data_IF_863312404530
#
_entry.id   IF_863312404530
#
_cell.length_a   1.000
_cell.length_b   1.000
_cell.length_c   1.000
_cell.angle_alpha   90.00
_cell.angle_beta   90.00
_cell.angle_gamma   90.00
#
_symmetry.space_group_name_H-M   'P 1'
#
loop_
_entity.id
_entity.type
_entity.pdbx_description
1 polymer ?
#
# COMPACT_ATOMS: atom_id res chain seq x y z
N UNK A 1 -12.78 -26.34 -3.09
CA UNK A 1 -14.23 -25.67 -3.27
C UNK A 1 -13.53 -24.60 -1.85
N UNK A 2 -12.76 -25.13 -0.78
CA UNK A 2 -12.13 -24.54 0.33
C UNK A 2 -11.19 -23.49 -0.08
N UNK A 3 -10.26 -23.41 -0.83
CA UNK A 3 -9.24 -22.87 -1.94
C UNK A 3 -9.46 -21.56 -2.16
N UNK A 4 -11.03 -21.38 -2.68
CA UNK A 4 -11.30 -20.38 -3.44
C UNK A 4 -11.73 -19.08 -2.73
N UNK A 5 -10.29 -18.06 -2.50
CA UNK A 5 -10.58 -17.13 -1.82
C UNK A 5 -11.97 -15.94 -2.54
N UNK A 6 -12.60 -15.37 -1.68
CA UNK A 6 -13.40 -13.96 -2.10
C UNK A 6 -12.40 -12.80 -2.56
N UNK A 7 -12.72 -12.11 -4.22
CA UNK A 7 -11.71 -11.59 -4.37
C UNK A 7 -12.57 -9.93 -4.47
N UNK A 8 -11.90 -8.93 -4.23
CA UNK A 8 -12.22 -7.57 -3.99
C UNK A 8 -12.57 -7.27 -5.16
N UNK A 9 -13.56 -6.22 -5.41
CA UNK A 9 -13.39 -5.76 -6.65
C UNK A 9 -12.79 -4.73 -7.37
N UNK A 10 -12.15 -4.76 -8.72
CA UNK A 10 -11.56 -3.92 -9.24
C UNK A 10 -10.93 -2.43 -8.71
N UNK A 11 -11.96 -1.43 -8.29
CA UNK A 11 -11.81 -0.87 -7.61
C UNK A 11 -11.02 -0.44 -6.39
N UNK A 12 -10.92 -1.85 -5.54
CA UNK A 12 -9.83 -1.75 -4.62
C UNK A 12 -8.21 -2.25 -4.73
N UNK A 13 -8.32 -2.18 -6.13
CA UNK A 13 -6.63 -2.14 -7.08
C UNK A 13 -5.97 -1.06 -6.32
N UNK A 14 -4.43 -1.44 -6.13
CA UNK A 14 -3.53 -0.18 -5.38
C UNK A 14 -4.16 0.33 -4.23
N UNK A 15 -5.25 0.46 -3.45
CA UNK A 15 -5.39 0.94 -2.32
C UNK A 15 -3.98 1.43 -1.32
N UNK A 16 -4.10 2.22 -0.61
CA UNK A 16 -3.35 2.92 0.16
C UNK A 16 -3.34 2.07 1.74
N UNK A 17 -4.48 1.80 2.06
CA UNK A 17 -4.79 1.44 3.39
C UNK A 17 -5.80 -0.11 3.21
N UNK A 18 -4.60 -1.09 3.57
CA UNK A 18 -5.48 -2.47 3.57
C UNK A 18 -6.52 -2.97 4.34
N UNK A 19 -7.01 -1.97 5.20
CA UNK A 19 -7.97 -2.23 6.19
C UNK A 19 -8.94 -1.79 5.58
N UNK A 20 -8.88 -1.08 4.83
CA UNK A 20 -10.33 -0.96 3.91
C UNK A 20 -10.38 -2.12 2.79
N UNK A 21 -10.22 -3.39 2.37
CA UNK A 21 -10.74 -4.23 2.07
C UNK A 21 -12.07 -4.68 2.31
N UNK A 22 -12.51 -5.35 1.95
CA UNK A 22 -13.88 -5.55 2.02
C UNK A 22 -13.66 -7.10 2.20
N UNK A 23 -12.77 -7.79 1.45
CA UNK A 23 -12.59 -9.43 1.87
C UNK A 23 -10.62 -9.19 2.05
N UNK A 24 -10.37 -9.34 3.82
CA UNK A 24 -9.20 -9.24 4.05
C UNK A 24 -8.92 -10.70 3.87
N UNK A 25 -8.11 -11.36 2.76
CA UNK A 25 -7.14 -12.57 2.81
C UNK A 25 -6.15 -12.59 2.52
N UNK A 26 -5.11 -13.65 2.26
CA UNK A 26 -3.87 -13.75 2.03
C UNK A 26 -3.74 -13.37 0.19
N UNK A 27 -4.81 -13.88 -0.19
CA UNK A 27 -4.37 -13.41 -2.09
C UNK A 27 -4.58 -12.27 -2.04
N UNK A 28 -5.59 -11.46 -1.23
CA UNK A 28 -6.09 -10.05 -1.58
C UNK A 28 -4.71 -9.15 -0.81
N UNK A 29 -4.25 -9.18 -0.02
CA UNK A 29 -2.97 -8.55 0.92
C UNK A 29 -1.73 -8.85 0.05
N UNK A 30 -1.75 -10.00 -0.59
CA UNK A 30 -0.59 -10.69 -1.76
C UNK A 30 -0.82 -9.49 -2.71
N UNK A 31 -2.03 -9.71 -3.41
CA UNK A 31 -2.60 -9.03 -4.61
C UNK A 31 -2.08 -7.35 -4.76
N UNK A 32 -2.59 -6.54 -3.70
CA UNK A 32 -2.40 -5.10 -3.20
C UNK A 32 -1.01 -4.86 -3.38
N UNK A 33 0.01 -5.70 -2.44
CA UNK A 33 1.23 -5.56 -2.06
C UNK A 33 2.18 -5.82 -3.26
N UNK A 34 1.47 -6.92 -4.54
CA UNK A 34 2.47 -7.02 -5.48
C UNK A 34 2.08 -5.48 -6.42
N UNK A 35 0.80 -5.59 -6.67
CA UNK A 35 0.76 -4.68 -7.59
C UNK A 35 1.22 -3.21 -7.71
N UNK A 36 1.42 -2.27 -5.89
CA UNK A 36 2.04 -1.81 -5.78
C UNK A 36 3.44 -1.69 -5.79
N UNK A 37 4.13 -2.94 -5.65
CA UNK A 37 5.55 -3.02 -5.71
C UNK A 37 5.88 -2.57 -6.86
N UNK A 38 5.14 -3.12 -7.92
CA UNK A 38 5.56 -3.17 -9.83
C UNK A 38 5.24 -1.90 -9.99
N UNK A 39 4.82 -0.72 -9.41
CA UNK A 39 4.04 0.59 -9.85
C UNK A 39 4.61 1.42 -9.04
N UNK A 40 5.89 0.74 -8.15
CA UNK A 40 6.72 1.35 -7.37
C UNK A 40 6.74 2.03 -6.22
N UNK A 41 5.27 1.75 -5.55
CA UNK A 41 4.73 2.44 -4.44
C UNK A 41 5.49 0.73 -3.41
N UNK A 42 6.10 1.47 -2.46
CA UNK A 42 6.92 0.78 -1.23
C UNK A 42 6.09 0.66 -0.02
N UNK A 43 5.46 1.50 0.01
CA UNK A 43 4.78 2.26 1.33
C UNK A 43 3.17 1.49 1.12
N UNK A 44 2.79 0.47 1.97
CA UNK A 44 1.23 0.33 2.01
C UNK A 44 1.01 0.49 3.85
N UNK A 45 -0.37 1.09 4.05
CA UNK A 45 -0.83 1.11 5.37
C UNK A 45 -1.54 -0.81 5.31
N UNK A 46 -1.76 -0.60 6.71
CA UNK A 46 -2.51 -2.16 7.52
C UNK A 46 -2.87 -2.14 8.97
N UNK A 47 -4.11 -0.59 8.39
CA UNK A 47 -4.97 -0.11 9.63
C UNK A 47 -3.56 0.75 10.69
N UNK A 48 -3.04 0.33 11.84
CA UNK A 48 -2.14 0.99 12.98
C UNK A 48 -0.61 0.70 12.19
N UNK A 49 -0.09 -0.09 11.27
CA UNK A 49 0.98 -0.80 10.74
C UNK A 49 1.37 0.02 9.03
N UNK A 50 2.48 0.29 9.13
CA UNK A 50 3.20 0.46 7.17
C UNK A 50 3.75 -0.55 7.25
N UNK A 51 3.69 -1.32 6.45
CA UNK A 51 4.03 -2.25 5.60
C UNK A 51 5.20 -1.47 4.71
N UNK A 52 6.19 -2.25 4.62
CA UNK A 52 7.27 -1.64 3.91
C UNK A 52 8.00 -2.34 2.71
N UNK A 53 7.94 -3.07 1.44
CA UNK A 53 8.90 -4.10 1.20
C UNK A 53 9.96 -3.42 0.33
N UNK A 54 11.28 -3.42 0.33
CA UNK A 54 12.36 -3.38 0.01
C UNK A 54 12.53 -3.20 -1.76
N UNK A 55 12.85 -2.03 -2.09
CA UNK A 55 12.91 -1.94 -3.92
C UNK A 55 14.01 -2.48 -3.90
N UNK A 56 14.65 -3.10 -3.56
CA UNK A 56 16.34 -2.97 -4.12
C UNK A 56 16.67 -2.17 -5.16
N UNK A 57 16.37 -0.51 -5.06
CA UNK A 57 16.80 0.03 -5.83
C UNK A 57 16.59 1.31 -5.24
N UNK A 58 17.33 2.48 -5.74
CA UNK A 58 17.42 3.92 -5.15
C UNK A 58 15.75 4.56 -6.17
N UNK A 59 14.80 4.96 -5.28
CA UNK A 59 13.73 5.78 -5.59
C UNK A 59 14.16 7.08 -4.76
N UNK A 60 13.40 8.09 -5.93
CA UNK A 60 13.52 9.56 -5.64
C UNK A 60 12.27 9.76 -4.51
N UNK A 61 12.23 9.21 -3.49
CA UNK A 61 11.27 9.48 -2.50
C UNK A 61 11.23 10.54 -1.24
N UNK A 62 13.01 9.87 -1.51
CA UNK A 62 13.93 10.74 0.24
C UNK A 62 14.58 11.77 -0.85
N UNK A 63 14.00 12.77 -0.72
CA UNK A 63 14.44 13.92 -0.80
C UNK A 63 13.71 15.24 -0.08
N UNK A 64 14.35 16.65 0.33
CA UNK A 64 14.49 17.23 1.10
C UNK A 64 12.58 17.79 0.67
N UNK A 65 12.30 18.04 -0.90
CA UNK A 65 11.12 18.58 -0.72
C UNK A 65 10.30 17.49 -0.32
N UNK A 66 10.15 16.25 -0.56
CA UNK A 66 9.33 15.31 0.27
C UNK A 66 9.54 15.07 1.90
N UNK A 67 10.21 15.37 2.46
CA UNK A 67 10.26 15.93 4.14
C UNK A 67 9.14 17.24 3.86
N UNK A 68 9.49 18.35 2.91
CA UNK A 68 8.62 19.29 3.58
C UNK A 68 7.06 19.26 3.45
N UNK A 69 6.50 18.85 2.05
CA UNK A 69 5.33 17.91 1.29
C UNK A 69 4.80 17.48 3.00
N UNK A 70 5.63 16.29 3.42
CA UNK A 70 4.56 15.46 4.65
C UNK A 70 4.59 16.69 5.61
N UNK A 71 5.56 17.37 6.53
CA UNK A 71 5.68 17.88 7.44
C UNK A 71 4.26 18.78 7.92
N UNK A 72 3.71 18.34 8.95
CA UNK A 72 2.39 18.88 9.62
C UNK A 72 1.49 18.36 9.10
N UNK A 73 1.71 17.05 7.87
CA UNK A 73 0.75 16.86 7.54
C UNK A 73 0.04 15.72 8.05
N UNK A 74 -1.15 15.39 8.07
CA UNK A 74 -2.30 14.55 8.36
C UNK A 74 -2.22 13.09 7.53
N UNK A 75 -2.02 11.75 8.25
CA UNK A 75 -2.03 10.54 7.46
C UNK A 75 -2.91 10.16 6.04
N UNK A 76 -3.96 11.03 6.86
CA UNK A 76 -5.29 10.90 5.32
C UNK A 76 -5.16 11.90 3.90
N UNK A 77 -3.54 12.70 4.27
CA UNK A 77 -3.30 14.00 3.67
C UNK A 77 -2.44 13.71 2.87
N UNK A 78 -1.78 12.46 2.78
CA UNK A 78 -0.46 12.39 1.72
C UNK A 78 -0.85 10.96 2.05
N UNK A 79 -0.04 9.96 0.76
CA UNK A 79 0.12 8.71 0.94
C UNK A 79 1.14 8.27 1.45
N UNK A 80 1.34 6.87 1.78
CA UNK A 80 1.79 5.99 2.45
C UNK A 80 3.78 6.15 1.88
#
# INVERSE_FOLDING_TARGET
KDDTQRVNPPKFSKIEDMSELTCLNDASVLYNLKERYYSGLIYTYSGLFCVVVNPYKRLPIYSENVIEMYKGKKREQMPP
#
